data_IF_344047014027
#
_entry.id   IF_344047014027
#
_cell.length_a   1.000
_cell.length_b   1.000
_cell.length_c   1.000
_cell.angle_alpha   90.00
_cell.angle_beta   90.00
_cell.angle_gamma   90.00
#
_symmetry.space_group_name_H-M   'P 1'
#
loop_
_entity.id
_entity.type
_entity.pdbx_description
1 polymer ?
#
# COMPACT_ATOMS: atom_id res chain seq x y z
N UNK A 1 -27.80 2.08 -17.18
CA UNK A 1 -26.02 0.93 -16.84
C UNK A 1 -25.89 2.02 -15.90
N UNK A 2 -25.26 1.85 -14.85
CA UNK A 2 -24.41 3.33 -14.10
C UNK A 2 -23.05 3.03 -14.26
N UNK A 3 -22.36 4.29 -14.81
CA UNK A 3 -21.16 4.37 -14.95
C UNK A 3 -19.54 3.32 -14.05
N UNK A 4 -20.09 3.05 -13.40
CA UNK A 4 -19.55 2.33 -12.30
C UNK A 4 -19.51 0.90 -12.22
N UNK A 5 -20.26 0.25 -13.49
CA UNK A 5 -20.32 -1.40 -13.15
C UNK A 5 -21.06 -2.11 -12.32
N UNK A 6 -21.17 -3.12 -12.39
CA UNK A 6 -21.87 -4.20 -11.52
C UNK A 6 -21.15 -4.07 -10.15
N UNK A 7 -21.48 -4.40 -8.86
CA UNK A 7 -21.49 -4.75 -7.61
C UNK A 7 -20.63 -5.78 -7.75
N UNK A 8 -19.37 -6.22 -6.73
CA UNK A 8 -18.70 -7.25 -7.12
C UNK A 8 -18.87 -8.05 -5.62
N UNK A 9 -18.77 -8.90 -5.12
CA UNK A 9 -18.41 -9.72 -3.60
C UNK A 9 -17.22 -10.09 -3.38
N UNK A 10 -16.78 -9.30 -2.22
CA UNK A 10 -15.38 -9.65 -1.92
C UNK A 10 -14.90 -11.12 -1.37
N UNK A 11 -14.20 -11.54 -1.57
CA UNK A 11 -14.11 -13.08 -0.97
C UNK A 11 -13.10 -13.26 0.08
N UNK A 12 -12.65 -14.02 1.15
CA UNK A 12 -11.98 -14.37 2.00
C UNK A 12 -11.37 -15.46 1.65
N UNK A 13 -10.28 -15.35 1.89
CA UNK A 13 -9.48 -16.42 1.43
C UNK A 13 -8.82 -17.74 2.31
N UNK A 14 -8.99 -18.79 2.71
CA UNK A 14 -8.74 -19.75 3.67
C UNK A 14 -9.03 -19.27 4.67
N UNK A 15 -10.41 -18.38 4.91
CA UNK A 15 -11.23 -18.10 6.11
C UNK A 15 -10.42 -16.36 6.30
N UNK A 16 -9.68 -15.82 5.58
CA UNK A 16 -9.15 -14.32 6.26
C UNK A 16 -9.37 -14.05 5.06
N UNK A 17 -10.49 -12.59 5.78
CA UNK A 17 -10.98 -11.41 4.83
C UNK A 17 -9.61 -10.47 4.63
N UNK A 18 -9.81 -9.62 3.29
CA UNK A 18 -8.39 -8.70 2.93
C UNK A 18 -9.03 -7.27 3.93
N UNK A 19 -8.44 -7.43 5.03
CA UNK A 19 -8.50 -6.02 5.93
C UNK A 19 -6.76 -5.49 5.92
N UNK A 20 -6.73 -4.54 6.46
CA UNK A 20 -5.71 -3.94 6.63
C UNK A 20 -4.98 -4.31 7.44
N UNK A 21 -5.41 -5.07 8.60
CA UNK A 21 -4.32 -5.86 9.57
C UNK A 21 -4.35 -7.53 9.03
N UNK A 22 -5.31 -8.09 8.30
CA UNK A 22 -4.58 -9.36 7.83
C UNK A 22 -3.38 -9.20 7.10
N UNK A 23 -3.02 -8.12 6.30
CA UNK A 23 -2.35 -7.85 5.26
C UNK A 23 -1.11 -7.64 6.05
N UNK A 24 -1.18 -6.57 7.42
CA UNK A 24 0.06 -6.36 7.92
C UNK A 24 0.66 -7.50 8.63
N UNK A 25 -0.15 -8.18 9.38
CA UNK A 25 -0.16 -9.71 9.96
C UNK A 25 0.54 -10.88 8.88
N UNK A 26 0.73 -10.59 7.44
CA UNK A 26 0.90 -11.06 6.11
C UNK A 26 0.24 -12.95 6.42
N UNK A 27 -1.27 -12.81 6.83
CA UNK A 27 -2.54 -13.44 6.70
C UNK A 27 -2.97 -13.48 5.53
N UNK A 28 -3.07 -12.49 5.36
CA UNK A 28 -4.34 -12.17 3.61
C UNK A 28 -2.85 -12.49 2.43
N UNK A 29 -2.93 -13.91 1.57
CA UNK A 29 -1.75 -13.78 0.63
C UNK A 29 -1.63 -13.10 -0.13
N UNK A 30 -2.60 -12.32 -0.80
CA UNK A 30 -2.67 -11.49 -2.28
C UNK A 30 -2.11 -10.43 -1.91
N UNK A 31 -0.82 -9.86 -1.74
CA UNK A 31 -0.61 -8.83 -1.70
C UNK A 31 0.84 -8.30 -2.24
N UNK A 32 0.94 -6.86 -2.96
CA UNK A 32 2.34 -6.64 -3.81
C UNK A 32 2.59 -5.73 -2.95
N UNK A 33 4.30 -5.03 -3.42
CA UNK A 33 5.06 -4.64 -2.36
C UNK A 33 5.32 -3.53 -3.52
N UNK A 34 5.16 -2.17 -3.19
CA UNK A 34 5.51 -0.47 -3.99
C UNK A 34 6.96 -0.59 -3.65
N UNK A 35 7.88 -0.56 -4.35
CA UNK A 35 9.44 -0.77 -4.41
C UNK A 35 9.34 0.99 -4.70
N UNK A 36 10.42 1.82 -4.19
CA UNK A 36 10.95 2.87 -4.66
C UNK A 36 12.98 2.16 -4.91
N UNK A 37 12.75 1.91 -6.46
CA UNK A 37 14.40 1.81 -7.02
C UNK A 37 14.97 2.51 -7.29
N UNK A 38 16.54 2.58 -7.27
CA UNK A 38 17.37 3.68 -6.99
C UNK A 38 18.49 3.15 -7.25
N UNK A 39 19.57 3.51 -8.31
CA UNK A 39 20.82 2.73 -8.62
C UNK A 39 21.45 3.59 -7.28
N UNK A 40 22.11 4.99 -7.15
CA UNK A 40 22.74 5.82 -6.26
C UNK A 40 21.99 6.73 -5.53
N UNK A 41 22.04 6.70 -4.46
CA UNK A 41 21.61 8.08 -3.22
C UNK A 41 22.06 9.36 -3.89
N UNK A 42 21.60 9.88 -4.90
CA UNK A 42 22.48 11.76 -5.44
C UNK A 42 20.90 12.26 -3.86
N UNK A 43 21.70 13.75 -3.69
CA UNK A 43 21.54 14.39 -2.40
C UNK A 43 19.42 14.49 -3.00
N UNK A 44 18.98 14.52 -4.44
CA UNK A 44 17.41 14.79 -4.70
C UNK A 44 17.03 13.35 -4.11
N UNK A 45 17.09 11.95 -4.81
CA UNK A 45 16.75 10.85 -4.65
C UNK A 45 16.56 11.12 -3.08
N UNK A 46 17.60 10.86 -2.13
CA UNK A 46 17.63 11.26 -0.23
C UNK A 46 16.68 11.97 0.03
N UNK A 47 16.08 12.90 -0.38
CA UNK A 47 15.25 13.94 -0.28
C UNK A 47 14.20 13.58 -0.56
N UNK A 48 13.41 13.19 -1.90
CA UNK A 48 12.50 12.22 -1.83
C UNK A 48 12.68 10.85 -1.16
N UNK A 49 13.01 9.80 -1.45
CA UNK A 49 13.06 9.11 -0.18
C UNK A 49 12.45 9.37 1.35
N UNK A 50 13.32 10.41 1.78
CA UNK A 50 12.69 10.94 2.96
C UNK A 50 11.25 11.57 3.25
N UNK A 51 11.24 12.67 2.42
CA UNK A 51 9.68 13.23 1.96
C UNK A 51 8.50 11.68 2.01
N UNK A 52 8.80 10.53 1.03
CA UNK A 52 7.79 9.37 0.99
C UNK A 52 7.76 8.95 2.23
N UNK A 53 8.61 8.49 2.81
CA UNK A 53 9.17 7.63 3.59
C UNK A 53 8.85 8.69 5.23
N UNK A 54 8.34 9.71 5.05
CA UNK A 54 7.94 10.49 6.41
C UNK A 54 6.91 10.31 6.72
N UNK A 55 6.09 10.89 8.01
CA UNK A 55 4.84 10.86 8.45
C UNK A 55 3.74 11.01 7.00
N UNK A 56 3.80 12.48 6.89
CA UNK A 56 3.28 13.44 5.81
C UNK A 56 3.09 12.13 4.80
N UNK A 57 4.66 11.73 4.28
CA UNK A 57 4.67 11.04 2.97
C UNK A 57 3.31 9.66 3.26
N UNK A 58 3.56 9.16 4.35
CA UNK A 58 2.92 7.85 4.68
C UNK A 58 1.11 8.14 4.73
N UNK A 59 0.96 9.61 5.04
CA UNK A 59 -0.37 10.17 5.46
C UNK A 59 -0.93 10.12 3.55
N UNK A 60 -0.33 10.17 2.75
CA UNK A 60 -0.84 10.34 1.35
C UNK A 60 -0.50 9.03 0.93
N UNK A 61 -0.40 8.28 1.10
CA UNK A 61 0.03 7.01 0.57
C UNK A 61 -1.40 6.73 0.89
N UNK A 62 -2.19 6.47 2.56
CA UNK A 62 -3.17 5.90 2.84
C UNK A 62 -4.24 6.89 2.82
N UNK A 63 -4.69 7.88 2.25
CA UNK A 63 -5.17 8.74 1.92
C UNK A 63 -6.10 8.42 0.14
N UNK A 64 -4.83 7.94 -0.42
CA UNK A 64 -5.11 6.79 -2.34
C UNK A 64 -5.28 4.91 -1.63
N UNK A 65 -5.77 4.66 -0.42
CA UNK A 65 -5.74 3.74 -0.38
C UNK A 65 -5.36 2.04 -0.36
N UNK A 66 -3.45 2.72 0.02
CA UNK A 66 -2.57 1.73 -0.04
C UNK A 66 -2.59 2.01 1.81
N UNK A 67 -1.87 0.42 1.68
CA UNK A 67 -1.22 0.70 3.14
C UNK A 67 0.42 1.33 3.47
N UNK A 68 0.46 1.79 4.90
CA UNK A 68 1.84 2.37 5.35
C UNK A 68 2.80 1.19 5.43
N UNK A 69 4.00 2.12 5.13
CA UNK A 69 5.05 1.03 5.65
C UNK A 69 5.44 1.28 6.96
N UNK A 70 5.81 0.09 7.69
CA UNK A 70 6.52 0.19 8.81
C UNK A 70 7.66 -0.17 8.83
N UNK A 71 8.83 0.62 9.43
CA UNK A 71 10.12 0.87 9.85
C UNK A 71 10.17 -0.55 10.67
#
# INVERSE_FOLDING_TARGET
>A
MTEAGLPVKVLALDGVEPSNAAIADRRYPIVRPLNLVYREPTPSVSAFLALALSPRGQDVVKSLGFLRVER
#
